data_IF_174938188855
#
_entry.id   IF_174938188855
#
_cell.length_a   1.000
_cell.length_b   1.000
_cell.length_c   1.000
_cell.angle_alpha   90.00
_cell.angle_beta   90.00
_cell.angle_gamma   90.00
#
_symmetry.space_group_name_H-M   'P 1'
#
loop_
_entity.id
_entity.type
_entity.pdbx_description
1 polymer ?
#
# COMPACT_ATOMS: atom_id res chain seq x y z
N UNK A 1 -15.13 16.78 -23.55
CA UNK A 1 -14.21 17.64 -22.62
C UNK A 1 -13.85 17.14 -21.64
N UNK A 2 -12.68 16.88 -21.32
CA UNK A 2 -12.08 15.85 -20.15
C UNK A 2 -11.43 17.20 -18.77
N UNK A 3 -11.27 16.96 -18.13
CA UNK A 3 -10.81 17.80 -16.64
C UNK A 3 -9.44 16.89 -16.43
N UNK A 4 -8.51 17.51 -16.27
CA UNK A 4 -7.47 16.85 -15.42
C UNK A 4 -7.06 18.08 -14.48
N UNK A 5 -6.57 17.20 -13.37
CA UNK A 5 -6.09 17.49 -12.28
C UNK A 5 -4.66 17.85 -12.16
N UNK A 6 -3.53 18.46 -12.01
CA UNK A 6 -2.55 18.22 -12.05
C UNK A 6 -1.72 18.54 -10.44
N UNK A 7 -1.33 17.85 -10.02
CA UNK A 7 -0.61 18.25 -9.13
C UNK A 7 0.71 18.62 -8.91
N UNK A 8 1.37 19.20 -9.40
CA UNK A 8 2.87 19.90 -10.30
C UNK A 8 2.38 21.03 -11.25
N UNK A 9 3.54 21.98 -10.79
CA UNK A 9 3.85 23.12 -11.05
C UNK A 9 3.56 23.17 -12.61
N UNK A 10 2.32 24.18 -13.14
CA UNK A 10 2.15 23.88 -14.30
C UNK A 10 2.46 25.10 -15.53
N UNK A 11 3.07 25.84 -15.20
CA UNK A 11 3.60 27.40 -16.01
C UNK A 11 4.83 26.46 -16.59
N UNK A 12 4.14 27.00 -18.31
CA UNK A 12 5.22 26.58 -19.63
C UNK A 12 4.49 25.47 -20.26
N UNK A 13 3.32 24.90 -19.61
CA UNK A 13 2.46 24.01 -20.14
C UNK A 13 2.06 24.39 -21.29
N UNK A 14 1.67 24.18 -22.73
CA UNK A 14 1.32 24.44 -24.27
C UNK A 14 0.51 23.59 -24.60
N UNK A 15 -0.35 23.96 -25.75
CA UNK A 15 -1.34 23.15 -26.06
C UNK A 15 -0.48 22.51 -27.06
N UNK A 16 -0.84 20.90 -27.36
CA UNK A 16 -0.10 19.92 -28.30
C UNK A 16 0.81 19.16 -27.15
N UNK A 17 0.99 19.45 -26.05
CA UNK A 17 2.06 18.75 -25.33
C UNK A 17 1.26 16.95 -25.44
N UNK A 18 2.32 16.10 -24.92
CA UNK A 18 2.12 14.79 -25.09
C UNK A 18 1.14 14.59 -24.15
N UNK A 19 0.44 14.03 -23.52
CA UNK A 19 -0.17 13.20 -22.31
C UNK A 19 0.04 12.12 -22.41
N UNK A 20 0.15 11.19 -21.39
CA UNK A 20 0.35 9.94 -21.59
C UNK A 20 -0.21 9.37 -20.42
N UNK A 21 -1.57 8.20 -20.71
CA UNK A 21 -2.45 7.72 -19.92
C UNK A 21 -1.69 6.37 -18.97
N UNK A 22 -1.36 6.24 -17.69
CA UNK A 22 -0.80 5.44 -17.38
C UNK A 22 -1.69 3.92 -16.91
N UNK A 23 -2.90 3.83 -17.62
CA UNK A 23 -4.10 2.80 -17.22
C UNK A 23 -4.58 2.57 -16.28
N UNK A 24 -4.32 3.63 -15.27
CA UNK A 24 -4.51 3.14 -13.55
C UNK A 24 -4.51 4.63 -12.84
N UNK A 25 -6.04 3.64 -12.12
CA UNK A 25 -6.56 5.01 -11.13
C UNK A 25 -5.14 5.53 -10.36
N UNK A 26 -5.23 7.21 -9.86
CA UNK A 26 -4.15 7.40 -8.64
C UNK A 26 -4.57 6.73 -7.56
N UNK A 27 -3.17 5.70 -7.06
CA UNK A 27 -3.10 4.74 -5.59
C UNK A 27 -1.90 5.16 -5.07
N UNK A 28 -2.48 4.22 -3.99
CA UNK A 28 -1.31 4.62 -2.74
C UNK A 28 -0.66 2.97 -2.59
N UNK A 29 0.16 2.96 -2.41
CA UNK A 29 0.83 1.60 -1.59
C UNK A 29 0.88 1.65 -0.18
N UNK A 30 0.50 0.46 -0.17
CA UNK A 30 -0.02 -0.37 1.33
C UNK A 30 1.06 -0.73 2.11
N UNK A 31 1.67 -0.99 2.56
CA UNK A 31 2.88 -2.28 3.09
C UNK A 31 3.61 -1.74 4.13
N UNK A 32 4.25 -3.13 4.64
CA UNK A 32 5.21 -2.28 5.74
C UNK A 32 6.67 -1.05 5.22
N UNK A 33 6.84 -0.56 6.30
CA UNK A 33 7.65 0.59 5.93
C UNK A 33 7.05 2.22 5.77
N UNK A 34 5.61 1.96 5.23
CA UNK A 34 4.19 3.40 5.83
C UNK A 34 5.46 4.25 6.97
N UNK A 35 4.99 3.32 8.25
CA UNK A 35 4.78 4.33 9.63
C UNK A 35 6.92 4.56 9.66
N UNK A 36 6.77 5.90 10.49
CA UNK A 36 7.77 6.50 10.42
C UNK A 36 8.30 7.10 9.11
N UNK A 37 8.13 7.44 8.15
CA UNK A 37 7.71 7.95 7.65
C UNK A 37 7.09 9.15 7.30
N UNK A 38 7.62 10.98 6.24
CA UNK A 38 6.85 11.70 6.13
C UNK A 38 6.72 11.65 4.63
N UNK A 39 5.92 11.60 4.33
CA UNK A 39 5.25 11.98 3.11
C UNK A 39 4.71 13.31 2.44
N UNK A 40 4.88 13.66 1.34
CA UNK A 40 3.79 14.62 0.50
C UNK A 40 2.85 14.17 -0.20
N UNK A 41 1.79 14.57 -0.62
CA UNK A 41 0.28 14.49 -0.76
C UNK A 41 0.13 13.62 -1.75
N UNK A 42 1.64 12.82 -2.21
CA UNK A 42 1.11 12.16 -3.40
C UNK A 42 2.42 10.74 -2.90
N UNK A 43 2.15 10.36 -2.04
CA UNK A 43 3.27 9.29 -0.93
C UNK A 43 4.68 9.45 -2.32
N UNK A 44 4.50 10.63 -1.92
CA UNK A 44 6.76 10.29 -2.41
C UNK A 44 7.29 10.85 -0.80
N UNK A 45 8.40 9.62 -0.32
CA UNK A 45 9.09 9.68 0.76
C UNK A 45 9.82 11.14 0.76
N UNK A 46 9.56 12.43 1.83
CA UNK A 46 10.51 13.50 1.77
C UNK A 46 12.18 13.67 1.79
N UNK A 47 12.27 12.15 2.67
CA UNK A 47 13.82 11.81 2.87
C UNK A 47 14.40 11.27 1.26
N UNK A 48 13.31 10.53 0.60
CA UNK A 48 14.08 10.21 -0.91
C UNK A 48 14.30 11.05 -1.87
N UNK A 49 13.08 12.40 -1.74
CA UNK A 49 12.88 13.38 -2.40
C UNK A 49 14.39 14.31 -2.08
N UNK A 50 14.69 14.04 -0.71
CA UNK A 50 16.04 15.05 -0.74
C UNK A 50 17.09 14.61 -0.74
N UNK A 51 17.17 13.62 -0.99
CA UNK A 51 18.49 12.76 -1.57
C UNK A 51 18.55 12.76 -3.14
N UNK A 52 17.76 12.72 -3.84
CA UNK A 52 17.53 13.23 -5.14
C UNK A 52 17.90 14.30 -5.98
N UNK A 53 16.90 15.61 -5.11
CA UNK A 53 16.89 16.86 -5.74
C UNK A 53 17.28 17.51 -4.68
N UNK A 54 17.82 17.58 -3.58
CA UNK A 54 17.99 18.58 -2.51
C UNK A 54 17.23 19.61 -1.87
N UNK A 55 16.87 20.53 -1.64
CA UNK A 55 16.24 21.39 -0.82
C UNK A 55 14.90 21.84 -1.37
N UNK A 56 14.81 21.77 -2.45
CA UNK A 56 13.13 21.76 -3.96
C UNK A 56 12.88 20.53 -4.27
N UNK A 57 11.49 20.24 -4.87
CA UNK A 57 11.10 19.58 -5.15
C UNK A 57 11.48 20.01 -6.80
N UNK A 58 12.10 19.05 -7.48
CA UNK A 58 12.48 19.07 -9.32
C UNK A 58 10.99 18.59 -9.59
N UNK A 59 10.92 19.25 -10.67
CA UNK A 59 9.40 18.51 -11.59
C UNK A 59 10.00 17.12 -12.09
N UNK A 60 8.60 16.75 -12.20
CA UNK A 60 9.10 14.85 -12.79
C UNK A 60 9.54 13.65 -12.27
N UNK A 61 9.93 14.58 -10.88
CA UNK A 61 10.66 13.19 -10.08
C UNK A 61 9.67 12.22 -9.23
N UNK A 62 9.86 10.98 -9.47
CA UNK A 62 9.39 9.71 -9.66
C UNK A 62 10.24 9.07 -8.67
N UNK A 63 9.82 8.62 -7.42
CA UNK A 63 9.87 7.96 -6.62
C UNK A 63 9.39 6.88 -5.71
N UNK A 64 9.87 5.96 -5.51
CA UNK A 64 8.87 4.27 -4.80
C UNK A 64 8.31 5.28 -3.57
N UNK A 65 7.47 4.80 -3.17
CA UNK A 65 6.34 5.22 -2.07
C UNK A 65 7.38 4.37 -0.65
N UNK A 66 7.84 3.44 -1.13
CA UNK A 66 8.32 2.54 -0.04
C UNK A 66 9.42 2.01 -0.79
N UNK A 67 10.50 1.59 0.78
CA UNK A 67 11.94 1.08 0.10
C UNK A 67 11.52 -0.27 -0.39
N UNK A 68 11.75 -0.38 -1.54
CA UNK A 68 11.86 -1.75 -2.55
C UNK A 68 12.79 -2.97 -2.00
N UNK A 69 14.01 -2.32 -1.15
CA UNK A 69 14.91 -2.95 -1.42
C UNK A 69 15.38 -3.56 0.30
N UNK A 70 14.51 -3.06 0.76
CA UNK A 70 14.31 -3.50 1.93
C UNK A 70 14.10 -4.47 2.50
N UNK A 71 14.43 -5.59 3.19
CA UNK A 71 14.27 -6.86 3.73
C UNK A 71 13.57 -7.30 5.13
N UNK A 72 12.18 -7.25 5.19
CA UNK A 72 11.79 -7.31 6.18
C UNK A 72 11.77 -8.97 6.99
N UNK A 73 11.85 -8.92 8.16
CA UNK A 73 11.22 -10.50 8.84
C UNK A 73 9.90 -10.84 8.79
N UNK A 74 9.76 -11.88 7.70
CA UNK A 74 8.17 -12.27 7.73
C UNK A 74 7.81 -13.51 8.22
N UNK A 75 6.72 -13.68 8.99
CA UNK A 75 6.05 -14.60 9.65
C UNK A 75 4.82 -14.94 8.71
N UNK A 76 4.59 -16.33 8.24
CA UNK A 76 3.78 -16.24 7.11
C UNK A 76 2.54 -17.48 8.00
N UNK A 77 1.02 -16.99 8.12
CA UNK A 77 0.03 -17.31 8.65
C UNK A 77 -0.73 -18.59 8.05
N UNK A 78 -0.89 -18.29 6.42
CA UNK A 78 -1.24 -19.71 6.03
C UNK A 78 -0.49 -20.81 5.17
N UNK A 79 -1.05 -21.97 4.68
CA UNK A 79 -0.83 -22.64 4.58
C UNK A 79 -1.64 -23.62 2.66
N UNK A 80 -0.34 -24.13 2.24
CA UNK A 80 -0.59 -24.69 1.18
C UNK A 80 -2.37 -25.38 1.33
N UNK A 81 -3.27 -25.21 -0.01
CA UNK A 81 -4.52 -26.10 0.42
C UNK A 81 -5.71 -24.86 0.61
N UNK A 82 -5.14 -23.47 1.54
CA UNK A 82 -5.92 -22.93 2.67
C UNK A 82 -6.87 -22.48 0.95
N UNK A 83 -8.09 -22.19 1.60
CA UNK A 83 -8.77 -21.28 1.08
C UNK A 83 -9.12 -19.81 1.88
N UNK A 84 -8.87 -18.86 0.61
CA UNK A 84 -8.83 -17.35 1.14
C UNK A 84 -9.68 -16.36 0.51
N UNK A 85 -10.14 -15.81 1.61
CA UNK A 85 -11.03 -14.79 1.32
C UNK A 85 -10.46 -13.15 1.03
N UNK A 86 -10.65 -12.25 0.22
CA UNK A 86 -10.40 -10.90 0.56
C UNK A 86 -10.26 -10.40 2.02
N UNK A 87 -9.15 -9.42 1.67
CA UNK A 87 -9.00 -9.26 3.62
C UNK A 87 -8.67 -10.20 4.29
N UNK A 88 -8.01 -11.40 4.16
CA UNK A 88 -7.53 -13.13 4.97
C UNK A 88 -5.75 -12.19 5.12
N UNK A 89 -5.46 -12.47 6.23
CA UNK A 89 -4.42 -11.96 6.63
C UNK A 89 -3.35 -13.40 6.21
N UNK A 90 -2.41 -13.26 5.46
CA UNK A 90 -1.14 -13.91 5.05
C UNK A 90 0.27 -13.93 5.62
N UNK A 91 0.48 -12.40 6.10
CA UNK A 91 2.08 -12.49 6.76
C UNK A 91 1.90 -11.41 7.66
N UNK A 92 2.81 -11.61 8.93
CA UNK A 92 3.00 -10.90 9.63
C UNK A 92 4.71 -10.59 9.87
N UNK A 93 4.24 -9.16 10.05
CA UNK A 93 5.51 -8.48 9.94
C UNK A 93 5.84 -7.02 10.72
N UNK A 94 7.25 -7.56 12.09
CA UNK A 94 7.53 -6.53 12.87
C UNK A 94 7.88 -5.07 12.55
N UNK A 95 7.07 -4.17 12.56
CA UNK A 95 7.41 -2.65 11.45
C UNK A 95 8.11 -1.92 12.75
N UNK A 96 6.99 -1.77 13.81
CA UNK A 96 7.84 -0.97 14.84
C UNK A 96 7.75 -1.55 15.98
N UNK A 97 8.49 -1.09 17.25
CA UNK A 97 8.08 -1.98 18.40
C UNK A 97 6.74 -2.27 18.85
N UNK A 98 5.94 -1.50 18.79
CA UNK A 98 4.25 -1.75 19.35
C UNK A 98 3.72 -2.20 17.96
N UNK A 99 3.85 -2.49 16.81
CA UNK A 99 2.95 -2.23 15.49
C UNK A 99 3.64 -3.61 14.81
N UNK A 100 2.79 -4.21 14.79
CA UNK A 100 2.57 -5.70 13.67
C UNK A 100 2.08 -5.40 12.31
N UNK A 101 2.60 -4.92 11.64
CA UNK A 101 2.11 -4.95 9.77
C UNK A 101 1.47 -5.94 9.96
N UNK A 102 0.32 -6.59 9.25
CA UNK A 102 -0.22 -7.34 8.82
C UNK A 102 -0.73 -7.41 7.48
N UNK A 103 0.04 -8.09 6.76
CA UNK A 103 -0.35 -8.51 5.08
C UNK A 103 -1.79 -8.92 4.84
N UNK A 104 -1.88 -8.68 3.76
CA UNK A 104 -3.83 -9.54 3.55
C UNK A 104 -3.83 -9.04 1.92
N UNK A 105 -4.95 -10.39 1.75
CA UNK A 105 -5.27 -10.81 0.59
C UNK A 105 -5.81 -9.62 0.24
N UNK A 106 -5.81 -8.79 -0.92
CA UNK A 106 -6.77 -8.05 -1.96
C UNK A 106 -8.27 -8.15 -1.68
N UNK A 107 -8.83 -7.44 -1.60
CA UNK A 107 -10.34 -7.67 -0.91
C UNK A 107 -11.50 -8.26 -2.15
N UNK A 108 -10.86 -7.80 -3.37
CA UNK A 108 -11.52 -8.32 -4.70
C UNK A 108 -10.62 -10.22 -4.92
N UNK A 109 -10.20 -10.41 -4.62
CA UNK A 109 -9.17 -11.61 -4.76
C UNK A 109 -10.15 -12.72 -3.52
N UNK A 110 -10.11 -13.95 -4.07
CA UNK A 110 -10.50 -15.16 -3.65
C UNK A 110 -9.60 -16.17 -4.01
N UNK A 111 -9.17 -16.97 -3.50
CA UNK A 111 -8.86 -18.38 -3.99
C UNK A 111 -7.86 -19.74 -3.06
N UNK A 112 -7.52 -20.68 -4.06
CA UNK A 112 -6.88 -21.20 -2.58
C UNK A 112 -5.38 -21.35 -2.87
N UNK A 113 -4.46 -21.04 -1.59
CA UNK A 113 -3.00 -21.00 -1.68
C UNK A 113 -2.43 -22.43 -2.43
N UNK A 114 -1.77 -22.11 -3.38
CA UNK A 114 -0.89 -23.36 -4.05
C UNK A 114 0.19 -23.41 -3.83
N UNK A 115 0.68 -22.11 -3.29
CA UNK A 115 2.10 -22.42 -2.75
C UNK A 115 2.31 -21.06 -1.66
N UNK A 116 2.68 -21.21 -0.61
CA UNK A 116 3.40 -20.24 0.25
C UNK A 116 4.66 -20.11 0.65
N UNK A 117 5.33 -18.82 0.82
CA UNK A 117 6.83 -18.66 1.17
C UNK A 117 6.91 -19.67 2.69
N UNK A 118 8.17 -19.70 3.00
CA UNK A 118 8.52 -20.02 4.39
C UNK A 118 9.17 -18.49 5.08
N UNK A 119 8.93 -18.71 6.96
CA UNK A 119 9.77 -17.33 7.30
C UNK A 119 10.52 -17.48 6.93
N UNK A 120 10.91 -16.25 6.70
CA UNK A 120 12.66 -15.25 6.41
C UNK A 120 12.12 -13.90 5.92
N UNK A 121 13.16 -13.65 5.31
CA UNK A 121 13.69 -12.46 5.06
C UNK A 121 13.21 -11.83 3.33
N UNK A 122 12.52 -10.94 3.36
CA UNK A 122 11.70 -10.33 2.29
C UNK A 122 11.04 -8.66 2.03
N UNK A 123 11.39 -8.78 0.83
CA UNK A 123 11.32 -7.62 0.57
C UNK A 123 9.85 -7.10 0.25
N UNK A 124 9.19 -6.39 -0.30
CA UNK A 124 7.87 -6.02 -0.54
C UNK A 124 7.32 -6.34 -1.49
N UNK A 125 7.97 -6.58 -2.75
CA UNK A 125 7.94 -7.12 -4.21
C UNK A 125 8.06 -8.53 -4.12
N UNK A 126 8.94 -9.05 -3.11
CA UNK A 126 8.92 -10.56 -3.17
C UNK A 126 7.66 -11.17 -3.10
N UNK A 127 7.19 -12.26 -3.81
CA UNK A 127 5.74 -13.47 -3.69
C UNK A 127 6.11 -14.20 -2.57
N UNK A 128 4.77 -13.74 -1.31
CA UNK A 128 4.91 -14.48 0.15
C UNK A 128 3.96 -15.68 -0.45
N UNK A 129 2.42 -15.55 -1.03
CA UNK A 129 1.20 -16.55 -1.01
C UNK A 129 1.33 -16.07 -2.76
N UNK A 130 0.91 -17.19 -3.32
CA UNK A 130 0.40 -17.65 -4.68
C UNK A 130 -0.97 -18.15 -4.20
N UNK A 131 -1.68 -17.78 -5.07
CA UNK A 131 -3.49 -18.03 -5.51
C UNK A 131 -3.82 -18.91 -6.49
N UNK A 132 -4.34 -19.33 -6.55
CA UNK A 132 -5.72 -20.42 -7.87
C UNK A 132 -6.84 -19.74 -7.35
N UNK A 133 -7.15 -18.57 -8.46
CA UNK A 133 -8.38 -17.80 -8.58
C UNK A 133 -9.45 -18.87 -9.07
N UNK A 134 -10.92 -18.46 -8.84
CA UNK A 134 -12.02 -19.61 -9.05
C UNK A 134 -11.73 -19.72 -10.41
N UNK A 135 -11.06 -18.63 -11.49
CA UNK A 135 -11.18 -18.92 -13.06
C UNK A 135 -10.01 -19.50 -13.82
N UNK A 136 -9.38 -20.28 -12.59
CA UNK A 136 -8.21 -21.19 -12.95
C UNK A 136 -6.77 -20.08 -12.95
N UNK A 137 -6.67 -18.89 -12.98
CA UNK A 137 -5.39 -17.99 -12.85
C UNK A 137 -4.75 -18.21 -11.81
N UNK A 138 -3.60 -17.87 -11.66
CA UNK A 138 -2.59 -17.16 -10.45
C UNK A 138 -2.50 -16.25 -10.44
N UNK A 139 -2.59 -16.07 -9.34
CA UNK A 139 -2.33 -14.98 -8.74
C UNK A 139 -1.00 -14.74 -7.25
N UNK A 140 0.12 -14.22 -7.47
CA UNK A 140 0.73 -13.46 -6.69
C UNK A 140 0.58 -12.59 -5.58
N UNK A 141 0.46 -12.67 -4.27
CA UNK A 141 0.71 -11.83 -3.48
C UNK A 141 2.24 -11.53 -3.01
N UNK A 142 2.28 -10.11 -2.77
CA UNK A 142 3.06 -9.82 -1.97
C UNK A 142 2.83 -8.86 -0.41
N UNK A 143 4.00 -8.41 -0.30
CA UNK A 143 3.46 -7.42 1.26
C UNK A 143 2.73 -6.38 1.15
N UNK A 144 3.15 -5.74 -0.03
CA UNK A 144 2.39 -4.60 -0.44
C UNK A 144 1.42 -4.87 -1.42
N UNK A 145 0.48 -3.21 -1.40
CA UNK A 145 -0.11 -3.79 -2.58
C UNK A 145 -0.72 -2.36 -2.79
N UNK A 146 -1.04 -2.27 -4.27
CA UNK A 146 -1.75 -0.66 -4.95
C UNK A 146 -3.00 -0.60 -4.12
N UNK A 147 -3.59 0.43 -3.85
CA UNK A 147 -5.13 0.57 -3.79
C UNK A 147 -5.33 1.90 -4.37
N UNK A 148 -6.16 2.23 -5.02
CA UNK A 148 -6.86 3.12 -5.34
C UNK A 148 -7.35 4.16 -4.44
N UNK A 149 -6.86 5.22 -4.37
CA UNK A 149 -7.14 6.59 -3.39
C UNK A 149 -8.60 6.66 -3.11
N UNK A 150 -9.76 6.54 -4.60
CA UNK A 150 -11.01 6.88 -4.43
C UNK A 150 -12.19 5.73 -4.67
N UNK A 151 -11.04 4.47 -4.16
CA UNK A 151 -12.30 3.43 -3.53
C UNK A 151 -11.99 3.25 -1.98
N UNK A 152 -13.46 3.30 -1.58
CA UNK A 152 -13.01 2.63 0.11
C UNK A 152 -12.66 1.58 -0.03
N UNK A 153 -11.57 1.28 1.13
CA UNK A 153 -11.61 -0.39 1.83
C UNK A 153 -13.32 -0.74 2.00
N UNK A 154 -13.05 -1.94 1.62
CA UNK A 154 -14.55 -2.98 2.20
C UNK A 154 -14.46 -2.70 3.51
N UNK A 155 -15.28 -2.94 4.37
CA UNK A 155 -15.23 -3.81 5.68
C UNK A 155 -16.16 -5.37 6.13
N UNK A 156 -15.39 -5.99 6.66
CA UNK A 156 -15.95 -6.59 7.03
C UNK A 156 -17.31 -6.88 8.20
N UNK A 157 -17.28 -6.24 8.95
CA UNK A 157 -17.95 -5.71 9.91
C UNK A 157 -17.76 -4.45 10.72
N UNK A 158 -18.87 -3.71 10.99
CA UNK A 158 -19.14 -2.38 11.18
C UNK A 158 -19.15 -2.32 12.83
N UNK A 159 -18.68 -2.16 14.15
CA UNK A 159 -19.07 -2.08 15.12
C UNK A 159 -19.81 -0.68 15.61
N UNK A 160 -20.62 -0.75 16.51
CA UNK A 160 -21.08 0.44 17.00
C UNK A 160 -20.10 1.51 17.54
N UNK A 161 -19.88 2.37 18.19
CA UNK A 161 -19.12 3.74 18.54
C UNK A 161 -19.88 3.35 20.27
N UNK A 162 -19.24 2.35 20.48
CA UNK A 162 -19.90 2.31 22.28
C UNK A 162 -18.32 2.39 23.40
N UNK A 163 -17.08 2.62 22.30
CA UNK A 163 -16.40 3.52 23.64
C UNK A 163 -15.72 4.16 23.57
N UNK A 164 -15.70 5.33 24.03
CA UNK A 164 -15.56 6.81 23.60
C UNK A 164 -13.88 6.66 23.31
N UNK A 165 -13.21 7.39 22.41
CA UNK A 165 -11.70 7.65 22.35
C UNK A 165 -11.53 9.03 23.14
N UNK A 166 -10.74 8.59 24.15
CA UNK A 166 -10.15 9.95 25.26
C UNK A 166 -8.59 10.49 24.17
N UNK A 167 -8.37 11.58 23.53
CA UNK A 167 -7.36 12.05 23.32
C UNK A 167 -6.63 12.67 24.20
N UNK A 168 -6.63 12.76 25.19
CA UNK A 168 -5.91 13.67 26.09
C UNK A 168 -5.81 15.06 26.22
N UNK A 169 -6.75 15.68 25.14
CA UNK A 169 -7.00 17.31 24.65
C UNK A 169 -8.40 17.78 24.95
N UNK A 170 -7.90 18.63 26.57
CA UNK A 170 -9.33 18.64 26.96
C UNK A 170 -10.90 19.18 26.65
N UNK A 171 -10.61 19.96 25.74
CA UNK A 171 -11.40 20.70 24.91
C UNK A 171 -12.16 19.64 23.73
N UNK A 172 -11.37 18.56 23.48
CA UNK A 172 -11.88 17.35 22.59
C UNK A 172 -12.94 16.46 23.52
N UNK A 173 -12.38 16.32 24.64
CA UNK A 173 -12.92 15.24 25.47
C UNK A 173 -14.10 15.80 26.40
N UNK A 174 -15.00 16.90 26.21
CA UNK A 174 -15.04 17.45 26.84
C UNK A 174 -16.94 17.40 26.36
#
# INVERSE_FOLDING_TARGET
TTTVQVFEETTGLKPGETVTASGDALSVTLGPGILNNIFDGIERPLSEIAKQSGKYISRGLTVDSLDTEKKWDVHVTVSEGEELMGGAIIAETQETRSIVHKSMVPPDVNGTVIWAAKDGKYTILDPIVKLKLEDGTEKEITLAQKWPIRVPRPTLKRYPASVPLITGQRILDT
#
